data_IF_158035335735
#
_entry.id   IF_158035335735
#
_cell.length_a   1.000
_cell.length_b   1.000
_cell.length_c   1.000
_cell.angle_alpha   90.00
_cell.angle_beta   90.00
_cell.angle_gamma   90.00
#
_symmetry.space_group_name_H-M   'P 1'
#
loop_
_entity.id
_entity.type
_entity.pdbx_description
1 polymer ?
#
# COMPACT_ATOMS: atom_id res chain seq x y z
N UNK A 1 5.50 4.17 16.39
CA UNK A 1 5.46 4.04 15.08
C UNK A 1 5.46 5.35 14.20
N UNK A 2 6.06 4.89 13.21
CA UNK A 2 7.00 6.06 12.17
C UNK A 2 5.62 6.80 11.35
N UNK A 3 5.13 7.53 11.41
CA UNK A 3 4.38 8.21 10.23
C UNK A 3 5.59 8.40 8.84
N UNK A 4 4.33 7.68 7.66
CA UNK A 4 5.37 7.84 6.75
C UNK A 4 4.16 8.93 5.85
N UNK A 5 4.79 8.82 4.16
CA UNK A 5 3.70 9.06 2.87
C UNK A 5 3.78 8.28 2.42
N UNK A 6 2.61 7.81 1.34
CA UNK A 6 2.69 7.34 0.14
C UNK A 6 3.20 7.83 -0.90
N UNK A 7 4.43 7.34 -1.51
CA UNK A 7 4.65 7.80 -2.89
C UNK A 7 4.09 7.78 -3.89
N UNK A 8 3.35 6.20 -4.30
CA UNK A 8 2.78 6.25 -5.61
C UNK A 8 2.08 4.41 -5.04
N UNK A 9 1.25 4.42 -5.42
CA UNK A 9 0.10 3.31 -5.31
C UNK A 9 -0.18 2.42 -6.76
N UNK A 10 -0.14 1.47 -7.21
CA UNK A 10 0.10 0.66 -8.67
C UNK A 10 -1.25 0.12 -8.66
N UNK A 11 -1.76 -0.46 -7.44
CA UNK A 11 -3.31 -1.28 -7.82
C UNK A 11 -4.45 -0.09 -7.72
N UNK A 12 -5.79 -0.34 -7.46
CA UNK A 12 -6.58 0.13 -7.39
C UNK A 12 -7.85 -0.53 -7.23
N UNK A 13 -8.83 -0.81 -6.41
CA UNK A 13 -9.91 -1.06 -5.95
C UNK A 13 -10.52 -1.89 -7.23
N UNK A 14 -10.42 -3.55 -7.51
CA UNK A 14 -11.01 -4.48 -8.04
C UNK A 14 -9.68 -5.11 -9.13
N UNK A 15 -8.64 -4.96 -8.65
CA UNK A 15 -7.53 -5.10 -9.19
C UNK A 15 -6.95 -6.75 -8.47
N UNK A 16 -6.64 -7.46 -8.96
CA UNK A 16 -6.29 -8.84 -8.92
C UNK A 16 -4.42 -8.58 -8.46
N UNK A 17 -4.12 -8.71 -7.72
CA UNK A 17 -2.88 -9.05 -7.86
C UNK A 17 -2.35 -10.38 -7.19
N UNK A 18 -1.19 -10.92 -7.31
CA UNK A 18 -0.52 -11.82 -6.50
C UNK A 18 0.50 -11.87 -5.55
N UNK A 19 1.04 -12.98 -4.82
CA UNK A 19 1.76 -12.86 -3.92
C UNK A 19 3.33 -12.33 -4.35
N UNK A 20 3.50 -11.44 -3.89
CA UNK A 20 4.99 -10.74 -4.70
C UNK A 20 4.63 -9.18 -5.11
N UNK A 21 3.39 -9.15 -5.60
CA UNK A 21 2.78 -7.76 -6.77
C UNK A 21 3.20 -6.79 -5.70
N UNK A 22 4.08 -5.48 -6.56
CA UNK A 22 3.44 -4.43 -5.52
C UNK A 22 2.51 -3.92 -5.69
N UNK A 23 2.57 -3.24 -4.36
CA UNK A 23 0.81 -2.58 -4.23
C UNK A 23 1.42 -1.12 -3.96
N UNK A 24 2.37 -0.65 -2.74
CA UNK A 24 2.70 1.09 -3.10
C UNK A 24 3.66 1.24 -2.47
N UNK A 25 4.33 2.44 -2.65
CA UNK A 25 5.80 2.70 -1.89
C UNK A 25 5.25 3.53 -1.16
N UNK A 26 6.11 3.13 0.00
CA UNK A 26 5.88 4.10 1.35
C UNK A 26 7.39 4.72 1.83
N UNK A 27 7.22 6.05 1.67
CA UNK A 27 8.35 6.66 2.10
C UNK A 27 8.41 6.83 4.09
N UNK A 28 9.53 7.16 4.41
CA UNK A 28 9.38 6.98 5.88
C UNK A 28 11.10 6.98 6.64
N UNK A 29 10.97 8.27 7.34
CA UNK A 29 12.59 8.17 7.33
C UNK A 29 13.36 8.33 6.15
N UNK A 30 13.12 8.97 5.52
CA UNK A 30 13.68 8.85 4.20
C UNK A 30 14.27 7.89 3.46
N UNK A 31 13.73 7.03 3.65
CA UNK A 31 13.89 5.64 2.63
C UNK A 31 12.64 5.13 2.00
N UNK A 32 12.66 4.53 0.50
CA UNK A 32 11.02 4.27 0.25
C UNK A 32 11.38 2.85 0.15
N UNK A 33 9.95 2.51 0.97
CA UNK A 33 10.00 0.87 1.22
C UNK A 33 8.39 0.56 -0.02
N UNK A 34 8.55 -0.47 -0.32
CA UNK A 34 8.02 -1.11 -1.61
C UNK A 34 7.28 -2.34 -0.50
N UNK A 35 6.08 -2.02 -0.67
CA UNK A 35 4.91 -3.03 0.11
C UNK A 35 4.57 -3.54 -1.08
N UNK A 36 4.08 -5.41 -0.48
CA UNK A 36 3.99 -6.22 -1.79
C UNK A 36 3.00 -6.78 -1.05
N UNK A 37 2.42 -7.44 -1.53
CA UNK A 37 1.26 -8.53 -1.41
C UNK A 37 2.10 -9.67 -0.80
N UNK A 38 1.24 -9.84 0.26
CA UNK A 38 1.51 -11.40 0.90
C UNK A 38 0.82 -12.64 0.61
N UNK A 39 -0.09 -12.42 -0.42
CA UNK A 39 -1.25 -12.95 -0.83
C UNK A 39 -1.85 -13.17 -2.14
N UNK A 40 -2.42 -13.96 -2.81
CA UNK A 40 -2.76 -13.86 -3.67
C UNK A 40 -4.37 -13.37 -3.62
N UNK A 41 -5.30 -12.47 -4.59
CA UNK A 41 -6.16 -11.69 -4.32
C UNK A 41 -7.23 -10.66 -5.10
N UNK A 42 -7.79 -9.95 -4.57
CA UNK A 42 -8.74 -9.20 -4.75
C UNK A 42 -8.10 -7.60 -4.38
N UNK A 43 -7.85 -6.88 -5.06
CA UNK A 43 -7.98 -5.38 -4.09
C UNK A 43 -9.43 -4.89 -3.72
N UNK A 44 -10.52 -5.39 -2.84
CA UNK A 44 -11.20 -4.83 -1.62
C UNK A 44 -11.91 -3.04 -1.87
N UNK A 45 -10.88 -2.41 -1.19
CA UNK A 45 -10.81 -1.41 -0.67
C UNK A 45 -9.31 -0.70 -0.82
N UNK A 46 -9.43 0.67 -1.25
CA UNK A 46 -7.79 1.27 -0.73
C UNK A 46 -8.34 2.79 -0.08
N UNK A 47 -7.24 2.35 0.94
CA UNK A 47 -8.13 3.78 1.61
C UNK A 47 -6.92 5.16 1.96
N UNK A 48 -5.99 4.60 1.00
CA UNK A 48 -5.06 6.24 0.67
C UNK A 48 -4.68 5.94 -1.01
N UNK A 49 -4.11 7.00 -0.88
CA UNK A 49 -3.82 7.89 -2.39
C UNK A 49 -2.02 8.44 -2.39
N UNK A 50 -1.74 8.46 -3.41
CA UNK A 50 -0.12 9.29 -3.71
C UNK A 50 -0.28 10.78 -3.08
N UNK A 51 0.76 10.75 -2.45
CA UNK A 51 1.00 12.04 -1.01
C UNK A 51 0.40 11.90 -0.58
N UNK A 52 -0.08 11.24 0.47
CA UNK A 52 -0.74 11.00 1.62
C UNK A 52 -0.02 10.30 2.85
N UNK A 53 -0.17 11.25 3.92
CA UNK A 53 0.54 10.50 5.08
C UNK A 53 -0.63 9.72 5.52
N UNK A 54 0.52 8.58 6.37
CA UNK A 54 -0.31 7.66 6.81
C UNK A 54 0.32 7.37 8.26
N UNK A 55 -0.19 6.91 9.47
CA UNK A 55 0.32 5.85 10.35
C UNK A 55 0.66 4.53 10.66
N UNK A 56 1.11 4.53 11.57
CA UNK A 56 1.27 3.07 11.56
C UNK A 56 0.27 1.97 11.55
N UNK A 57 -0.42 2.61 12.34
CA UNK A 57 -1.68 1.45 12.24
C UNK A 57 -3.17 1.50 11.21
N UNK A 58 -2.73 2.82 10.51
CA UNK A 58 -3.32 3.32 9.53
C UNK A 58 -3.60 2.05 8.44
N UNK A 59 -5.18 1.72 7.73
CA UNK A 59 -4.95 0.99 6.51
C UNK A 59 -4.77 1.18 5.53
N UNK A 60 -4.25 0.48 4.86
CA UNK A 60 -4.11 0.86 3.34
C UNK A 60 -4.90 0.44 2.49
N UNK A 61 -4.98 -0.42 2.71
CA UNK A 61 -5.70 -1.10 1.35
C UNK A 61 -6.72 -2.69 1.81
N UNK A 62 -7.49 -2.96 1.66
CA UNK A 62 -7.91 -4.46 2.03
C UNK A 62 -7.86 -5.76 0.40
N UNK A 63 -7.27 -6.66 0.61
CA UNK A 63 -7.39 -7.81 -0.48
C UNK A 63 -7.56 -8.93 0.52
N UNK A 64 -8.67 -9.31 -0.53
CA UNK A 64 -9.51 -10.76 0.04
C UNK A 64 -9.55 -11.44 -1.20
#
# INVERSE_FOLDING_TARGET
PMPGVILKIYVKKGDEVKRGDPLCVLVAMKMENEIRSVTDGVVKEVFVEGGMKVGLNDRIMVIE
#
